data_IF_797338494980
#
_entry.id   IF_797338494980
#
_cell.length_a   1.000
_cell.length_b   1.000
_cell.length_c   1.000
_cell.angle_alpha   90.00
_cell.angle_beta   90.00
_cell.angle_gamma   90.00
#
_symmetry.space_group_name_H-M   'P 1'
#
loop_
_entity.id
_entity.type
_entity.pdbx_description
1 polymer ?
#
# COMPACT_ATOMS: atom_id res chain seq x y z
N UNK A 1 1.25 27.17 -14.37
CA UNK A 1 1.89 27.42 -12.56
C UNK A 1 1.40 25.58 -12.39
N UNK A 2 2.53 24.78 -12.41
CA UNK A 2 2.21 23.35 -12.09
C UNK A 2 2.20 23.69 -10.42
N UNK A 3 0.74 23.31 -10.09
CA UNK A 3 0.67 22.86 -8.35
C UNK A 3 1.83 22.64 -7.26
N UNK A 4 2.60 23.18 -6.63
CA UNK A 4 3.75 22.94 -6.10
C UNK A 4 3.16 22.49 -4.70
N UNK A 5 1.90 22.15 -4.67
CA UNK A 5 1.13 21.31 -3.41
C UNK A 5 1.14 19.46 -3.66
N UNK A 6 1.15 19.77 -5.10
CA UNK A 6 0.60 18.17 -5.32
C UNK A 6 2.33 17.48 -5.25
N UNK A 7 3.33 17.98 -5.94
CA UNK A 7 4.35 17.64 -6.04
C UNK A 7 5.00 17.19 -4.80
N UNK A 8 4.34 18.32 -3.67
CA UNK A 8 5.21 17.83 -2.59
C UNK A 8 4.25 16.63 -1.98
N UNK A 9 2.88 17.07 -1.96
CA UNK A 9 2.34 15.24 -1.42
C UNK A 9 2.97 13.85 -1.97
N UNK A 10 3.02 14.21 -3.52
CA UNK A 10 3.82 12.81 -4.68
C UNK A 10 5.02 12.77 -3.71
N UNK A 11 5.97 13.69 -3.35
CA UNK A 11 6.79 13.64 -2.32
C UNK A 11 6.97 13.03 -0.90
N UNK A 12 5.95 13.61 -0.46
CA UNK A 12 5.80 13.09 1.06
C UNK A 12 5.23 11.42 0.96
N UNK A 13 3.98 10.95 0.08
CA UNK A 13 4.25 9.65 0.16
C UNK A 13 5.19 8.35 0.19
N UNK A 14 5.86 9.40 -1.48
CA UNK A 14 7.16 8.43 -1.52
C UNK A 14 8.01 8.60 -0.29
N UNK A 15 8.40 9.47 0.77
CA UNK A 15 9.20 9.20 1.64
C UNK A 15 8.80 8.60 3.00
N UNK A 16 7.61 8.62 2.91
CA UNK A 16 7.04 7.63 3.79
C UNK A 16 6.91 6.36 3.21
N UNK A 17 7.13 6.05 2.05
CA UNK A 17 6.97 4.94 1.73
C UNK A 17 7.93 3.74 1.83
N UNK A 18 9.46 4.89 1.89
CA UNK A 18 10.57 4.07 2.01
C UNK A 18 10.71 4.05 3.54
N UNK A 19 10.35 5.14 4.51
CA UNK A 19 11.09 5.17 5.93
C UNK A 19 10.01 4.37 7.03
N UNK A 20 8.61 4.22 6.44
CA UNK A 20 7.40 3.41 7.00
C UNK A 20 7.21 4.22 8.29
N UNK A 21 7.94 5.45 8.65
CA UNK A 21 8.11 5.95 9.82
C UNK A 21 6.54 6.39 10.10
N UNK A 22 5.71 5.39 10.63
CA UNK A 22 4.31 5.75 11.70
C UNK A 22 4.75 6.16 13.20
N UNK A 23 4.11 6.94 12.85
CA UNK A 23 4.07 7.42 14.76
C UNK A 23 3.36 6.24 15.48
N UNK A 24 3.81 5.39 16.28
CA UNK A 24 3.72 4.28 17.02
C UNK A 24 2.40 4.83 17.70
N UNK A 25 1.55 5.71 17.94
CA UNK A 25 0.78 5.63 18.87
C UNK A 25 -0.78 5.13 18.82
N UNK A 26 -0.80 4.28 18.01
CA UNK A 26 -2.19 3.48 18.10
C UNK A 26 -2.00 2.38 17.85
N UNK A 27 -2.35 1.37 18.35
CA UNK A 27 -2.42 -0.42 18.61
C UNK A 27 -3.70 -0.71 17.18
N UNK A 28 -4.58 0.45 16.82
CA UNK A 28 -5.66 0.32 15.73
C UNK A 28 -4.87 0.55 14.55
N UNK A 29 -5.55 -0.39 13.50
CA UNK A 29 -5.51 0.03 12.39
C UNK A 29 -7.55 1.26 12.44
N UNK A 30 -7.48 2.34 11.65
CA UNK A 30 -8.18 2.88 10.86
C UNK A 30 -9.72 2.36 10.69
N UNK A 31 -9.40 1.09 10.12
CA UNK A 31 -10.57 0.12 9.98
C UNK A 31 -11.30 -0.40 11.11
N UNK A 32 -11.16 -0.08 11.87
CA UNK A 32 -11.47 -0.61 13.46
C UNK A 32 -10.92 -2.23 14.06
N UNK A 33 -9.99 -2.63 13.41
CA UNK A 33 -9.40 -4.06 13.92
C UNK A 33 -7.89 -3.57 14.37
N UNK A 34 -7.94 -4.50 15.47
CA UNK A 34 -6.58 -4.51 16.28
C UNK A 34 -5.17 -4.83 15.17
N UNK A 35 -4.26 -4.02 15.29
CA UNK A 35 -3.28 -3.83 14.30
C UNK A 35 -2.51 -4.99 14.03
N UNK A 36 -2.65 -5.85 14.76
CA UNK A 36 -2.17 -7.59 14.98
C UNK A 36 -2.69 -8.16 14.09
N UNK A 37 -3.85 -8.04 13.88
CA UNK A 37 -5.00 -8.78 12.90
C UNK A 37 -4.69 -8.42 11.38
N UNK A 38 -4.17 -7.50 10.74
CA UNK A 38 -3.95 -6.90 9.83
C UNK A 38 -2.29 -6.71 9.35
N UNK A 39 -1.45 -6.62 10.80
CA UNK A 39 0.30 -6.87 9.93
C UNK A 39 0.28 -8.31 10.15
N UNK A 40 -0.40 -8.97 10.90
CA UNK A 40 -0.04 -10.80 10.99
C UNK A 40 -1.00 -11.50 10.15
N UNK A 41 -2.03 -10.95 8.94
CA UNK A 41 -2.54 -11.58 8.05
C UNK A 41 -1.44 -12.25 7.23
N UNK A 42 -1.56 -13.39 6.26
CA UNK A 42 -1.09 -13.75 5.78
C UNK A 42 -1.02 -12.73 4.25
N UNK A 43 -1.93 -12.08 4.54
CA UNK A 43 -2.35 -11.33 3.00
C UNK A 43 -1.02 -10.12 3.16
N UNK A 44 -0.76 -9.06 4.03
CA UNK A 44 0.35 -8.16 4.41
C UNK A 44 1.55 -8.86 4.37
N UNK A 45 1.92 -10.02 4.49
CA UNK A 45 3.17 -10.65 4.27
C UNK A 45 3.61 -10.72 2.85
N UNK A 46 2.53 -11.52 2.00
CA UNK A 46 2.49 -11.81 1.06
C UNK A 46 2.96 -10.82 -0.12
N UNK A 47 1.98 -9.81 0.60
CA UNK A 47 2.35 -8.53 -0.18
C UNK A 47 4.04 -7.86 -0.67
N UNK A 48 3.65 -7.99 0.54
CA UNK A 48 5.23 -7.39 1.24
C UNK A 48 6.15 -8.57 0.82
N UNK A 49 6.22 -9.77 0.07
CA UNK A 49 6.42 -10.70 -0.53
C UNK A 49 6.80 -10.28 -2.03
N UNK A 50 5.93 -10.34 -2.35
CA UNK A 50 5.50 -9.42 -3.78
C UNK A 50 6.18 -8.71 -3.97
N UNK A 51 6.07 -7.12 -3.21
CA UNK A 51 7.24 -5.78 -3.55
C UNK A 51 8.27 -6.31 -3.52
N UNK A 52 9.22 -7.22 -2.57
CA UNK A 52 10.32 -7.82 -2.64
C UNK A 52 11.08 -8.21 -3.76
N UNK A 53 10.26 -9.48 -4.35
CA UNK A 53 10.75 -10.05 -5.49
C UNK A 53 10.64 -9.26 -7.05
N UNK A 54 9.92 -8.07 -6.06
CA UNK A 54 9.52 -7.28 -8.02
C UNK A 54 8.33 -7.68 -8.58
N UNK A 55 7.71 -8.39 -7.85
CA UNK A 55 6.03 -9.18 -8.78
C UNK A 55 4.97 -8.33 -8.84
N UNK A 56 4.20 -8.25 -9.43
CA UNK A 56 3.23 -7.24 -10.17
C UNK A 56 1.48 -7.72 -8.72
N UNK A 57 0.79 -6.77 -8.60
CA UNK A 57 0.09 -7.38 -7.90
C UNK A 57 -1.20 -6.50 -8.62
N UNK A 58 -2.18 -7.38 -9.13
CA UNK A 58 -3.67 -6.72 -9.24
C UNK A 58 -4.57 -7.12 -7.36
N UNK A 59 -4.69 -6.18 -7.27
CA UNK A 59 -5.34 -6.26 -5.79
C UNK A 59 -7.28 -5.98 -6.05
N UNK A 60 -7.96 -7.12 -5.21
CA UNK A 60 -9.48 -6.81 -4.95
C UNK A 60 -9.58 -6.22 -3.68
N UNK A 61 -10.00 -5.07 -4.02
CA UNK A 61 -10.24 -4.03 -2.74
C UNK A 61 -12.05 -4.00 -2.62
N UNK A 62 -12.58 -3.80 -1.22
CA UNK A 62 -13.95 -4.06 -0.68
C UNK A 62 -14.15 -2.54 -1.50
N UNK A 63 -15.69 -2.85 -1.59
CA UNK A 63 -16.35 -2.01 -2.86
C UNK A 63 -15.97 -1.93 -4.21
N UNK A 64 -15.09 -2.26 -4.41
CA UNK A 64 -14.91 -2.47 -6.13
C UNK A 64 -15.40 -3.54 -6.80
N UNK A 65 -16.09 -3.21 -8.13
CA UNK A 65 -16.55 -4.78 -8.56
C UNK A 65 -15.09 -5.71 -9.52
N UNK A 66 -14.40 -4.61 -10.11
CA UNK A 66 -13.40 -5.25 -11.25
C UNK A 66 -11.85 -4.78 -10.11
N UNK A 67 -11.16 -5.53 -10.16
CA UNK A 67 -9.64 -5.40 -9.27
C UNK A 67 -8.98 -4.40 -10.08
N UNK A 68 -7.90 -4.27 -9.36
CA UNK A 68 -6.82 -2.71 -10.01
C UNK A 68 -5.64 -3.33 -11.24
N UNK A 69 -5.83 -2.46 -11.89
CA UNK A 69 -4.23 -3.22 -12.87
C UNK A 69 -3.70 -3.41 -11.88
N UNK A 70 -2.29 -4.40 -12.85
CA UNK A 70 -1.53 -4.54 -11.69
C UNK A 70 -0.35 -3.37 -11.15
N UNK A 71 0.14 -3.82 -10.49
CA UNK A 71 0.50 -2.51 -9.60
C UNK A 71 1.74 -3.23 -8.78
N UNK A 72 2.95 -2.49 -8.77
CA UNK A 72 3.98 -2.46 -7.53
C UNK A 72 4.01 -2.65 -6.03
N UNK A 73 3.99 -3.63 -5.39
CA UNK A 73 4.25 -2.73 -4.14
C UNK A 73 5.17 -2.16 -3.76
N UNK A 74 5.41 -1.03 -3.50
CA UNK A 74 6.70 -0.48 -3.23
C UNK A 74 6.18 -0.79 -1.56
N UNK A 75 5.78 -0.76 -0.35
CA UNK A 75 6.13 -1.28 0.81
C UNK A 75 4.53 -1.61 1.47
N UNK A 76 4.67 -2.33 2.44
CA UNK A 76 3.66 -2.78 3.48
C UNK A 76 4.25 -2.20 4.86
N UNK A 77 3.78 -0.62 5.16
CA UNK A 77 3.76 -0.10 6.48
C UNK A 77 3.07 -0.24 7.50
N UNK A 78 2.86 -1.07 8.67
CA UNK A 78 1.74 -1.67 9.53
C UNK A 78 0.50 -1.75 8.78
N UNK A 79 -0.88 -1.27 8.88
CA UNK A 79 -1.88 -1.93 8.34
C UNK A 79 -1.89 -1.11 6.93
N UNK A 80 -1.17 -0.49 6.53
CA UNK A 80 -1.17 0.30 5.03
C UNK A 80 -0.02 -0.52 3.95
N UNK A 81 -0.67 -0.68 2.59
CA UNK A 81 -0.13 -1.08 1.66
C UNK A 81 -0.11 -0.24 0.43
N UNK A 82 1.10 0.17 0.31
CA UNK A 82 1.68 0.94 -0.82
C UNK A 82 2.00 0.63 -1.38
N UNK A 83 1.20 0.96 -2.94
CA UNK A 83 1.71 0.45 -4.38
C UNK A 83 1.52 1.46 -5.54
N UNK A 84 2.31 1.47 -6.50
CA UNK A 84 2.17 2.46 -7.68
C UNK A 84 2.65 1.53 -9.42
N UNK A 85 2.26 2.32 -10.17
CA UNK A 85 2.59 1.93 -11.39
C UNK A 85 4.05 1.11 -11.50
N UNK A 86 5.32 2.28 -11.41
CA UNK A 86 6.11 1.63 -11.58
C UNK A 86 7.28 2.07 -10.16
N UNK A 87 8.16 1.60 -10.01
CA UNK A 87 8.50 1.73 -8.47
C UNK A 87 10.25 2.66 -8.80
N UNK A 88 10.83 2.62 -10.18
CA UNK A 88 11.59 3.51 -10.30
C UNK A 88 11.31 4.62 -10.76
N UNK A 89 10.01 5.18 -11.21
CA UNK A 89 9.11 6.37 -11.66
C UNK A 89 7.91 6.35 -11.55
N UNK A 90 7.27 6.61 -10.66
CA UNK A 90 5.98 6.44 -10.19
C UNK A 90 5.36 7.54 -10.43
N UNK A 91 4.20 7.23 -11.07
CA UNK A 91 3.28 8.60 -11.88
C UNK A 91 2.36 8.49 -11.22
N UNK A 92 1.49 7.96 -10.30
CA UNK A 92 0.83 7.48 -9.03
C UNK A 92 1.07 6.56 -8.04
N UNK A 93 0.69 7.40 -6.89
CA UNK A 93 0.59 5.93 -5.54
C UNK A 93 -0.87 6.19 -5.40
N UNK A 94 -0.89 4.66 -4.47
CA UNK A 94 -2.13 3.89 -4.02
C UNK A 94 -1.94 3.76 -3.17
N UNK A 95 -2.42 4.10 -1.89
CA UNK A 95 -2.82 3.72 -0.23
C UNK A 95 -3.89 2.56 0.05
N UNK A 96 -3.64 1.62 0.25
CA UNK A 96 -4.68 1.02 0.67
C UNK A 96 -4.63 0.38 2.59
N UNK A 97 -5.59 0.42 3.28
CA UNK A 97 -5.33 -0.25 4.76
C UNK A 97 -5.27 -1.76 4.35
N UNK A 98 -4.83 -2.65 4.57
CA UNK A 98 -4.52 -4.53 4.75
C UNK A 98 -6.18 -4.69 4.47
N UNK A 99 -6.56 -4.58 5.84
CA UNK A 99 -8.13 -4.70 5.92
C UNK A 99 -8.96 -4.31 4.44
N UNK A 100 -8.66 -3.49 3.87
CA UNK A 100 -10.15 -3.03 2.61
C UNK A 100 -9.50 -4.07 1.77
N UNK A 101 -8.66 -5.05 1.70
CA UNK A 101 -8.10 -6.04 0.32
C UNK A 101 -8.42 -6.99 0.99
N UNK A 102 -9.32 -7.84 0.05
CA UNK A 102 -10.00 -9.00 -0.04
C UNK A 102 -9.27 -10.04 -0.08
N UNK A 103 -8.40 -9.90 -1.19
CA UNK A 103 -7.51 -10.50 -1.81
C UNK A 103 -6.29 -10.00 -3.06
N UNK A 104 -5.43 -10.59 -3.59
CA UNK A 104 -4.91 -10.58 -4.80
C UNK A 104 -4.34 -11.57 -5.62
N UNK A 105 -4.13 -11.09 -6.77
CA UNK A 105 -3.71 -12.44 -7.81
C UNK A 105 -1.87 -11.70 -8.04
N UNK A 106 -1.11 -12.31 -8.52
CA UNK A 106 -0.08 -12.06 -8.83
C UNK A 106 0.20 -12.35 -10.52
N UNK A 107 0.63 -11.78 -11.19
CA UNK A 107 1.11 -12.14 -12.65
C UNK A 107 2.42 -12.65 -12.99
#
# INVERSE_FOLDING_TARGET
>A
MVDDSNESVFQLIQQFAVSCNLPTHNNNCTCGREKSDCQNSSLASDLASAGRFGIPVSLFVEGQVEPLDPLSVLNVCDCLVILTDDVSNPSFFYVFTTCSINGFVTE
#
